data_IF_566018588404
#
_entry.id   IF_566018588404
#
_cell.length_a   1.000
_cell.length_b   1.000
_cell.length_c   1.000
_cell.angle_alpha   90.00
_cell.angle_beta   90.00
_cell.angle_gamma   90.00
#
_symmetry.space_group_name_H-M   'P 1'
#
loop_
_entity.id
_entity.type
_entity.pdbx_description
1 polymer ?
#
# COMPACT_ATOMS: atom_id res chain seq x y z
N UNK A 1 6.43 -30.86 12.01
CA UNK A 1 7.21 -30.18 11.62
C UNK A 1 7.34 -28.84 11.66
N UNK A 2 8.42 -28.09 12.32
CA UNK A 2 9.02 -27.02 12.76
C UNK A 2 8.86 -26.28 11.13
N UNK A 3 8.16 -25.19 10.74
CA UNK A 3 7.79 -24.55 9.47
C UNK A 3 8.82 -23.53 9.64
N UNK A 4 10.29 -23.64 8.91
CA UNK A 4 10.94 -22.90 8.64
C UNK A 4 10.33 -21.33 8.43
N UNK A 5 10.80 -20.61 9.03
CA UNK A 5 9.88 -18.99 9.77
C UNK A 5 11.69 -19.09 8.38
N UNK A 6 10.56 -18.07 7.53
CA UNK A 6 11.82 -17.21 6.22
C UNK A 6 11.87 -15.90 6.65
N UNK A 7 13.14 -16.04 8.13
CA UNK A 7 13.82 -14.97 8.63
C UNK A 7 14.20 -14.05 7.88
N UNK A 8 14.70 -14.16 6.96
CA UNK A 8 15.07 -13.75 5.40
C UNK A 8 14.23 -12.30 5.07
N UNK A 9 12.90 -12.69 4.82
CA UNK A 9 11.77 -12.10 4.40
C UNK A 9 11.49 -11.07 5.29
N UNK A 10 11.04 -11.75 6.02
CA UNK A 10 10.55 -10.45 7.36
C UNK A 10 11.99 -9.62 7.52
N UNK A 11 13.24 -9.76 7.64
CA UNK A 11 14.23 -8.51 7.77
C UNK A 11 13.86 -7.92 6.27
N UNK A 12 13.47 -8.02 5.17
CA UNK A 12 13.48 -7.85 4.29
C UNK A 12 12.59 -6.68 4.01
N UNK A 13 10.89 -7.30 4.44
CA UNK A 13 9.85 -7.09 4.95
C UNK A 13 9.85 -5.57 6.13
N UNK A 14 10.70 -5.80 6.80
CA UNK A 14 10.71 -4.74 7.97
C UNK A 14 11.59 -3.67 7.29
N UNK A 15 12.88 -3.69 6.76
CA UNK A 15 13.65 -2.97 5.65
C UNK A 15 12.84 -1.64 4.94
N UNK A 16 11.77 -2.85 4.09
CA UNK A 16 11.13 -2.12 3.38
C UNK A 16 10.01 -0.75 3.67
N UNK A 17 9.32 -1.56 5.10
CA UNK A 17 8.28 -0.98 5.96
C UNK A 17 9.12 0.62 6.24
N UNK A 18 10.38 0.53 6.86
CA UNK A 18 11.25 1.64 7.12
C UNK A 18 11.34 2.34 6.32
N UNK A 19 11.95 2.05 4.92
CA UNK A 19 11.93 2.83 4.09
C UNK A 19 11.26 2.76 2.96
N UNK A 20 9.73 3.29 3.58
CA UNK A 20 8.93 3.48 2.38
C UNK A 20 7.62 4.40 3.25
N UNK A 21 8.27 5.62 4.01
CA UNK A 21 7.38 6.78 5.15
C UNK A 21 6.18 6.68 4.02
N UNK A 22 5.90 6.92 2.77
CA UNK A 22 5.13 7.39 2.13
C UNK A 22 5.03 6.53 0.51
N UNK A 23 3.50 6.77 -0.34
CA UNK A 23 3.63 6.19 -1.15
C UNK A 23 4.75 6.41 -2.70
N UNK A 24 5.12 7.59 -2.50
CA UNK A 24 6.47 8.07 -3.39
C UNK A 24 7.52 6.80 -3.07
N UNK A 25 8.08 6.95 -1.74
CA UNK A 25 9.47 6.20 -1.23
C UNK A 25 8.94 4.45 -0.86
N UNK A 26 7.02 4.17 -1.07
CA UNK A 26 6.70 2.97 -1.35
C UNK A 26 7.29 2.62 -2.91
N UNK A 27 6.68 3.14 -3.70
CA UNK A 27 7.25 3.15 -5.17
C UNK A 27 8.04 2.76 -5.58
N UNK A 28 8.84 3.72 -5.21
CA UNK A 28 10.49 4.37 -5.87
C UNK A 28 11.75 2.78 -4.89
N UNK A 29 11.01 2.48 -3.91
CA UNK A 29 11.40 1.20 -3.35
C UNK A 29 11.04 -0.30 -3.91
N UNK A 30 10.17 -0.13 -4.46
CA UNK A 30 9.66 -1.04 -5.31
C UNK A 30 10.23 -1.04 -6.31
N UNK A 31 10.64 -0.22 -7.57
CA UNK A 31 11.11 0.22 -8.85
C UNK A 31 12.40 -0.33 -8.41
N UNK A 32 13.09 0.35 -7.54
CA UNK A 32 14.72 -0.15 -6.92
C UNK A 32 14.91 -1.63 -7.38
N UNK A 33 13.84 -2.50 -6.64
CA UNK A 33 13.77 -4.21 -6.44
C UNK A 33 13.33 -4.51 -7.56
N UNK A 34 12.81 -3.86 -8.35
CA UNK A 34 12.24 -4.36 -9.67
C UNK A 34 13.28 -4.56 -10.41
N UNK A 35 14.33 -3.05 -10.48
CA UNK A 35 15.62 -2.97 -11.73
C UNK A 35 16.58 -3.99 -11.43
N UNK A 36 16.53 -3.92 -10.05
CA UNK A 36 17.79 -5.02 -9.61
C UNK A 36 17.79 -6.29 -10.12
N UNK A 37 15.89 -6.80 -10.24
CA UNK A 37 15.89 -8.18 -10.76
C UNK A 37 15.69 -7.97 -12.40
N UNK A 38 16.04 -7.04 -12.53
CA UNK A 38 16.25 -6.78 -14.34
C UNK A 38 14.74 -6.44 -14.51
N UNK A 39 14.03 -6.00 -14.21
CA UNK A 39 12.82 -5.46 -14.97
C UNK A 39 13.44 -4.01 -15.91
N UNK A 40 12.79 -3.77 -16.75
CA UNK A 40 12.68 -2.54 -17.85
C UNK A 40 12.14 -1.52 -17.38
N UNK A 41 12.33 -0.39 -16.88
CA UNK A 41 11.42 0.72 -17.06
C UNK A 41 11.09 1.65 -18.06
N UNK A 42 9.58 1.25 -18.18
CA UNK A 42 8.52 2.15 -19.17
C UNK A 42 8.58 3.80 -18.93
N UNK A 43 8.33 4.48 -20.10
CA UNK A 43 8.46 5.66 -19.91
C UNK A 43 6.90 6.03 -20.26
N UNK A 44 5.80 6.33 -19.51
CA UNK A 44 4.39 6.38 -19.98
C UNK A 44 3.83 7.24 -21.05
N UNK A 45 5.00 8.41 -21.67
CA UNK A 45 5.04 9.49 -22.47
C UNK A 45 5.60 8.77 -23.72
N UNK A 46 6.41 7.65 -23.79
CA UNK A 46 7.50 6.95 -24.85
C UNK A 46 6.38 5.65 -25.75
N UNK A 47 6.47 5.68 -26.96
CA UNK A 47 6.35 3.99 -27.16
C UNK A 47 6.97 3.27 -26.65
N UNK A 48 6.19 1.85 -26.28
CA UNK A 48 6.91 1.12 -25.87
C UNK A 48 7.16 -0.36 -26.71
N UNK A 49 8.42 -0.56 -26.70
CA UNK A 49 8.29 -1.96 -27.47
C UNK A 49 8.39 -3.29 -26.07
N UNK A 50 7.49 -4.25 -26.06
CA UNK A 50 7.50 -5.56 -25.69
C UNK A 50 7.72 -6.41 -26.43
N UNK A 51 8.47 -7.12 -25.40
CA UNK A 51 8.81 -8.44 -26.59
C UNK A 51 8.33 -9.76 -25.00
N UNK A 52 8.12 -10.65 -25.92
CA UNK A 52 7.86 -12.10 -25.02
C UNK A 52 9.45 -12.22 -24.02
N UNK A 53 8.37 -13.01 -22.81
CA UNK A 53 9.56 -13.25 -22.51
C UNK A 53 10.64 -12.52 -21.19
N UNK A 54 10.26 -11.04 -21.48
CA UNK A 54 10.61 -9.74 -21.04
C UNK A 54 9.95 -9.15 -19.65
N UNK A 55 10.26 -8.61 -19.27
CA UNK A 55 9.86 -7.69 -17.56
C UNK A 55 9.79 -6.55 -17.66
N UNK A 56 8.62 -5.84 -17.47
CA UNK A 56 8.54 -4.39 -17.33
C UNK A 56 8.32 -3.47 -16.28
N UNK A 57 8.56 -2.66 -15.72
CA UNK A 57 7.47 -1.96 -14.93
C UNK A 57 7.68 0.06 -14.68
N UNK A 58 6.39 0.36 -14.72
CA UNK A 58 5.61 2.05 -15.20
C UNK A 58 5.25 2.35 -13.77
N UNK A 59 5.54 3.58 -13.69
CA UNK A 59 5.11 4.62 -12.35
C UNK A 59 4.04 5.07 -12.90
N UNK A 60 2.79 5.67 -11.88
CA UNK A 60 2.30 7.03 -12.56
C UNK A 60 1.88 7.77 -11.12
N UNK A 61 2.80 9.24 -11.49
CA UNK A 61 3.21 9.97 -9.99
C UNK A 61 4.24 9.78 -9.40
N UNK A 62 4.92 8.87 -9.98
CA UNK A 62 5.76 8.21 -8.71
C UNK A 62 4.98 8.00 -7.70
N UNK A 63 3.79 7.42 -7.53
CA UNK A 63 3.14 7.02 -6.15
C UNK A 63 2.28 5.59 -6.31
N UNK A 64 1.94 5.46 -7.41
CA UNK A 64 1.71 3.81 -8.23
C UNK A 64 2.08 3.30 -9.40
N UNK A 65 2.44 2.11 -9.12
CA UNK A 65 3.13 1.34 -10.00
C UNK A 65 2.16 -0.07 -10.29
N UNK A 66 2.77 0.07 -11.41
CA UNK A 66 2.93 -1.41 -12.41
C UNK A 66 3.87 -2.23 -13.00
N UNK A 67 4.20 -3.66 -12.46
CA UNK A 67 5.40 -4.39 -12.80
C UNK A 67 4.73 -5.55 -13.47
N UNK A 68 4.96 -6.04 -14.58
CA UNK A 68 4.47 -6.79 -15.41
C UNK A 68 5.71 -7.99 -15.89
N UNK A 69 5.34 -9.53 -16.23
CA UNK A 69 6.14 -9.82 -17.02
C UNK A 69 5.71 -10.64 -18.13
N UNK A 70 5.89 -11.15 -19.44
CA UNK A 70 5.43 -11.29 -20.21
C UNK A 70 5.91 -12.81 -20.63
N UNK A 71 4.76 -13.93 -20.61
CA UNK A 71 5.81 -15.54 -20.98
C UNK A 71 6.17 -15.61 -22.33
N UNK A 72 7.29 -16.58 -22.58
CA UNK A 72 7.84 -16.13 -24.19
C UNK A 72 6.82 -16.74 -24.90
N UNK A 73 5.85 -18.03 -24.45
CA UNK A 73 4.15 -18.21 -25.13
C UNK A 73 3.54 -16.64 -25.66
N UNK A 74 2.19 -17.21 -26.13
CA UNK A 74 1.27 -16.46 -26.25
C UNK A 74 0.69 -16.13 -25.04
N UNK A 75 0.59 -14.37 -24.96
CA UNK A 75 -0.36 -13.85 -23.58
C UNK A 75 -1.98 -14.03 -23.85
N UNK A 76 -2.59 -15.01 -23.76
CA UNK A 76 -3.47 -15.40 -23.57
C UNK A 76 -4.44 -14.87 -22.09
N UNK A 77 -3.64 -14.81 -21.20
CA UNK A 77 -4.27 -14.32 -19.69
C UNK A 77 -3.47 -13.79 -19.15
N UNK A 78 -3.77 -12.59 -17.50
CA UNK A 78 -2.79 -12.06 -16.67
C UNK A 78 -3.52 -12.64 -15.56
N UNK A 79 -2.44 -13.10 -14.79
CA UNK A 79 -2.56 -13.60 -13.27
C UNK A 79 -2.21 -11.92 -12.91
N UNK A 80 -2.89 -11.20 -12.19
CA UNK A 80 -2.44 -10.02 -11.42
C UNK A 80 -3.33 -9.75 -9.96
N UNK A 81 -2.19 -9.28 -9.61
CA UNK A 81 -2.13 -8.86 -7.86
C UNK A 81 -2.22 -7.08 -8.03
N UNK A 82 -3.32 -6.80 -7.05
CA UNK A 82 -3.38 -5.94 -6.58
C UNK A 82 -3.07 -5.25 -5.35
N UNK A 83 -2.42 -4.40 -4.79
CA UNK A 83 -2.38 -3.66 -3.76
C UNK A 83 -2.66 -2.21 -3.72
N UNK A 84 -2.42 -1.18 -2.57
CA UNK A 84 -2.00 0.31 -2.95
C UNK A 84 -0.34 0.77 -1.68
N UNK A 85 -0.04 1.87 -2.08
CA UNK A 85 1.04 2.47 -1.72
C UNK A 85 0.57 3.16 -0.81
N UNK A 86 -0.71 4.06 -0.12
CA UNK A 86 -0.80 5.06 0.56
C UNK A 86 -1.55 4.41 2.28
N UNK A 87 -1.13 5.43 2.87
CA UNK A 87 -1.74 4.28 4.03
C UNK A 87 -2.15 6.07 4.77
N UNK A 88 -3.41 5.39 5.98
CA UNK A 88 -4.08 7.05 6.39
C UNK A 88 -2.66 7.92 7.50
N UNK A 89 -3.40 8.89 7.50
CA UNK A 89 -1.95 9.97 8.20
C UNK A 89 -2.54 11.23 8.42
N UNK A 90 -0.83 11.84 8.91
CA UNK A 90 -1.26 13.62 9.43
C UNK A 90 -0.47 14.12 7.88
N UNK A 91 -1.25 14.40 6.72
CA UNK A 91 -0.71 15.65 5.75
C UNK A 91 -0.11 16.87 6.35
N UNK A 92 0.10 17.61 5.74
CA UNK A 92 0.30 18.86 5.75
C UNK A 92 -0.79 19.74 4.92
N UNK A 93 -0.75 20.65 5.82
CA UNK A 93 -1.40 22.14 4.94
C UNK A 93 -0.45 22.73 3.98
N UNK A 94 -1.12 23.69 3.02
CA UNK A 94 -0.02 24.07 1.96
C UNK A 94 0.35 25.37 3.19
N UNK A 95 -0.05 25.92 3.52
CA UNK A 95 0.01 27.19 4.85
C UNK A 95 0.59 26.68 6.01
N UNK A 96 1.20 25.25 6.37
CA UNK A 96 1.44 25.30 7.59
C UNK A 96 1.86 25.50 9.24
N UNK A 97 2.92 26.53 8.72
CA UNK A 97 3.74 27.30 9.69
C UNK A 97 2.28 27.70 10.72
N UNK A 98 2.72 27.72 11.68
CA UNK A 98 1.73 28.35 12.53
C UNK A 98 2.31 28.32 14.37
N UNK A 99 2.32 28.79 15.29
CA UNK A 99 2.56 29.47 16.44
C UNK A 99 1.68 29.73 17.53
N UNK A 100 1.79 29.10 18.68
CA UNK A 100 0.76 28.74 19.84
C UNK A 100 1.97 28.94 21.02
N UNK A 101 1.93 29.44 21.79
CA UNK A 101 2.14 29.29 23.20
C UNK A 101 4.10 29.62 23.04
N UNK A 102 4.51 30.36 22.33
CA UNK A 102 6.02 30.22 21.55
C UNK A 102 6.64 29.11 21.19
N UNK A 103 5.62 27.90 20.52
CA UNK A 103 6.34 27.25 20.02
C UNK A 103 5.67 27.01 18.61
N UNK A 104 6.47 26.92 17.74
CA UNK A 104 6.46 26.20 16.44
C UNK A 104 5.38 24.57 16.29
N UNK A 105 4.23 24.93 15.56
CA UNK A 105 3.75 23.94 15.55
C UNK A 105 3.17 23.54 13.76
N UNK A 106 2.76 22.75 12.97
CA UNK A 106 2.54 22.62 11.55
C UNK A 106 1.13 22.39 11.74
N UNK A 107 0.45 22.99 11.16
CA UNK A 107 -1.18 22.70 10.52
C UNK A 107 -1.55 21.29 9.70
N UNK A 108 -2.32 19.97 9.99
CA UNK A 108 -2.19 19.15 9.42
C UNK A 108 -3.80 18.70 8.96
N UNK A 109 -3.92 18.12 7.95
CA UNK A 109 -5.37 17.55 7.70
C UNK A 109 -5.13 16.38 7.63
N UNK A 110 -6.45 15.35 8.11
CA UNK A 110 -6.14 13.87 8.41
C UNK A 110 -6.88 13.45 6.85
N UNK A 111 -5.77 12.20 6.54
CA UNK A 111 -5.70 11.59 5.06
C UNK A 111 -6.28 10.12 5.70
N UNK A 112 -7.55 10.00 4.55
CA UNK A 112 -8.11 8.40 5.07
C UNK A 112 -8.64 8.67 6.52
N UNK A 113 -9.07 7.21 7.02
CA UNK A 113 -9.39 6.60 8.05
C UNK A 113 -9.24 6.59 9.29
N UNK A 114 -8.33 7.55 10.02
CA UNK A 114 -6.58 7.69 10.55
C UNK A 114 -7.28 6.93 11.95
N UNK A 115 -7.36 6.00 13.18
CA UNK A 115 -7.33 6.03 14.32
C UNK A 115 -6.27 7.62 14.83
N UNK A 116 -7.02 8.14 15.44
CA UNK A 116 -6.03 9.48 16.08
C UNK A 116 -5.55 9.30 17.49
N UNK A 117 -6.37 8.26 18.22
CA UNK A 117 -5.81 8.40 19.89
C UNK A 117 -4.60 7.76 20.05
N UNK A 118 -3.80 6.89 19.02
CA UNK A 118 -2.53 6.58 18.96
C UNK A 118 -1.39 7.27 18.27
N UNK A 119 -1.41 8.66 17.92
CA UNK A 119 -0.51 9.73 17.04
C UNK A 119 -0.26 10.31 18.48
N UNK A 120 -1.05 10.83 19.48
CA UNK A 120 -0.43 10.99 20.81
C UNK A 120 0.96 10.88 21.23
N UNK A 121 1.98 11.34 21.74
CA UNK A 121 3.20 11.14 22.40
C UNK A 121 3.98 10.34 21.71
N UNK A 122 3.64 10.07 19.83
CA UNK A 122 4.76 9.57 19.14
C UNK A 122 5.68 10.42 18.55
N UNK A 123 6.75 9.83 18.96
CA UNK A 123 8.15 10.38 18.47
C UNK A 123 7.78 10.15 16.55
N UNK A 124 7.68 11.68 15.72
CA UNK A 124 7.21 11.77 14.71
C UNK A 124 8.44 12.43 13.77
N UNK A 125 8.98 11.84 12.67
CA UNK A 125 9.92 12.42 11.52
C UNK A 125 8.87 12.58 10.55
N UNK A 126 9.20 13.83 9.73
CA UNK A 126 8.13 14.34 8.20
C UNK A 126 9.00 13.74 6.95
N UNK A 127 7.94 12.81 5.69
CA UNK A 127 8.71 12.34 4.59
C UNK A 127 7.20 12.68 3.43
N UNK A 128 7.94 13.28 2.21
CA UNK A 128 7.48 13.21 1.19
C UNK A 128 7.85 13.69 -0.26
N UNK A 129 7.39 14.33 -0.95
CA UNK A 129 7.97 15.16 -2.02
C UNK A 129 7.85 16.21 -2.01
N UNK A 130 8.78 17.18 -2.31
CA UNK A 130 9.16 18.50 -2.82
C UNK A 130 9.27 18.93 -3.83
N UNK A 131 8.77 20.11 -4.56
CA UNK A 131 9.16 20.49 -5.42
C UNK A 131 10.11 22.00 -5.24
N UNK A 132 11.37 21.81 -5.77
CA UNK A 132 11.95 23.19 -5.77
C UNK A 132 12.33 24.10 -7.06
N UNK A 133 12.45 24.84 -7.30
CA UNK A 133 13.00 25.40 -8.39
C UNK A 133 14.66 26.21 -8.42
N UNK A 134 15.52 25.89 -8.83
CA UNK A 134 16.44 26.37 -9.20
C UNK A 134 16.55 27.70 -9.71
N UNK A 135 18.00 28.11 -9.84
CA UNK A 135 18.46 29.24 -10.10
C UNK A 135 18.31 29.50 -11.95
N UNK A 136 18.19 28.67 -12.32
CA UNK A 136 18.03 28.90 -14.08
C UNK A 136 16.86 28.65 -14.28
N UNK A 137 15.82 28.49 -13.22
CA UNK A 137 14.39 28.26 -13.16
C UNK A 137 13.72 26.90 -13.52
N UNK A 138 14.49 26.08 -13.71
CA UNK A 138 13.97 24.76 -14.09
C UNK A 138 13.09 24.01 -12.29
N UNK A 139 12.38 23.35 -12.58
CA UNK A 139 11.61 22.76 -11.52
C UNK A 139 12.49 21.39 -11.49
N UNK A 140 12.38 21.04 -10.08
CA UNK A 140 12.63 19.71 -9.66
C UNK A 140 11.84 19.21 -8.77
N UNK A 141 12.18 18.18 -8.61
CA UNK A 141 10.62 16.56 -7.91
C UNK A 141 12.02 16.07 -6.85
N UNK A 142 11.49 16.38 -5.38
CA UNK A 142 12.83 15.74 -4.78
C UNK A 142 11.89 14.94 -3.39
N UNK A 143 12.54 13.53 -3.39
CA UNK A 143 11.84 12.66 -2.40
C UNK A 143 12.68 13.55 -0.75
N UNK A 144 12.11 13.95 0.31
CA UNK A 144 12.63 14.47 1.32
C UNK A 144 12.27 13.28 2.15
N UNK A 145 12.99 12.87 3.31
CA UNK A 145 12.52 11.98 4.58
C UNK A 145 13.56 12.19 5.47
N UNK A 146 13.13 12.73 6.38
CA UNK A 146 13.85 13.25 7.71
C UNK A 146 13.40 12.24 8.58
N UNK A 147 14.05 11.22 8.59
CA UNK A 147 14.21 9.68 9.74
C UNK A 147 14.30 10.40 11.56
N UNK A 148 14.28 11.20 12.54
CA UNK A 148 14.45 11.46 13.30
C UNK A 148 13.20 11.87 13.83
N UNK A 149 13.19 11.56 14.92
CA UNK A 149 12.14 12.89 16.13
C UNK A 149 12.23 13.88 15.75
N UNK A 150 11.53 14.69 15.21
CA UNK A 150 11.46 16.22 15.14
C UNK A 150 10.14 16.64 15.49
N UNK A 151 8.92 16.45 15.42
CA UNK A 151 7.61 16.72 16.31
C UNK A 151 6.89 15.46 16.90
N UNK A 152 5.72 15.74 17.54
CA UNK A 152 5.20 15.07 18.58
C UNK A 152 4.11 15.58 18.84
N UNK A 153 2.84 15.56 18.90
CA UNK A 153 1.69 15.44 19.33
C UNK A 153 1.27 15.29 20.92
N UNK A 154 1.65 16.56 21.87
CA UNK A 154 1.63 16.06 22.98
C UNK A 154 0.38 15.90 23.49
N UNK A 155 0.18 14.75 24.54
CA UNK A 155 -1.52 14.56 24.98
C UNK A 155 -1.56 15.82 26.24
N UNK A 156 -2.48 16.24 26.30
CA UNK A 156 -3.40 16.91 27.94
C UNK A 156 -3.62 16.20 29.33
N UNK A 157 -2.61 16.45 29.91
CA UNK A 157 -2.29 15.60 31.18
C UNK A 157 -3.64 15.71 31.64
N UNK A 158 -4.20 14.17 32.22
CA UNK A 158 -5.17 13.72 32.91
C UNK A 158 -5.80 14.40 33.84
N UNK A 159 -5.20 15.37 34.38
CA UNK A 159 -5.28 16.36 35.34
C UNK A 159 -6.25 17.27 35.18
N UNK A 160 -5.83 17.74 33.73
CA UNK A 160 -7.01 19.09 32.95
C UNK A 160 -7.91 18.20 32.17
N UNK A 161 -7.82 16.97 31.56
CA UNK A 161 -8.69 16.15 30.88
C UNK A 161 -9.66 15.21 31.57
N UNK A 162 -9.97 14.78 32.48
CA UNK A 162 -10.53 13.61 33.39
C UNK A 162 -11.40 12.98 32.66
N UNK A 163 -12.12 13.35 31.41
CA UNK A 163 -12.96 12.34 30.83
C UNK A 163 -12.36 11.64 29.42
N UNK A 164 -11.03 12.06 29.40
CA UNK A 164 -10.22 11.33 28.11
C UNK A 164 -10.86 9.59 27.90
N UNK A 165 -10.45 8.90 29.10
CA UNK A 165 -10.81 7.56 29.24
C UNK A 165 -12.40 7.09 29.32
N UNK A 166 -13.08 8.02 28.97
CA UNK A 166 -14.69 8.19 29.33
C UNK A 166 -14.72 8.31 27.41
N UNK A 167 -14.05 8.14 26.47
CA UNK A 167 -14.35 8.39 25.12
C UNK A 167 -14.95 9.85 24.41
N UNK A 168 -13.63 10.70 25.02
CA UNK A 168 -13.90 12.23 24.78
C UNK A 168 -13.39 12.32 23.07
N UNK A 169 -14.41 13.09 21.89
CA UNK A 169 -14.05 12.64 21.08
C UNK A 169 -12.89 13.95 20.63
N UNK A 170 -12.04 13.51 19.81
CA UNK A 170 -10.69 14.26 19.45
C UNK A 170 -11.28 15.24 18.22
N UNK A 171 -11.11 16.68 18.41
CA UNK A 171 -10.80 17.49 16.91
C UNK A 171 -9.75 17.61 16.40
N UNK A 172 -9.78 16.79 15.41
CA UNK A 172 -8.32 17.32 14.44
C UNK A 172 -7.92 18.13 13.91
N UNK A 173 -8.80 19.35 13.73
CA UNK A 173 -8.31 20.47 13.38
C UNK A 173 -8.05 21.60 14.80
N UNK A 174 -8.42 21.31 16.15
CA UNK A 174 -7.38 21.96 17.19
C UNK A 174 -6.22 21.22 18.07
N UNK A 175 -6.48 19.76 17.76
CA UNK A 175 -5.44 18.64 18.93
C UNK A 175 -4.50 18.23 18.27
N UNK A 176 -4.60 18.17 17.06
CA UNK A 176 -3.53 17.32 16.01
C UNK A 176 -2.41 18.07 15.76
N UNK A 177 -2.09 19.24 15.71
CA UNK A 177 -0.97 20.09 15.22
C UNK A 177 0.22 19.58 15.82
N UNK A 178 1.38 19.37 15.02
CA UNK A 178 2.22 18.65 15.72
C UNK A 178 3.44 19.46 16.37
N UNK A 179 3.86 19.21 17.34
CA UNK A 179 4.95 20.60 17.97
C UNK A 179 6.32 20.72 17.38
N UNK A 180 6.91 21.53 17.31
CA UNK A 180 8.17 20.89 16.61
C UNK A 180 9.68 21.71 17.22
N UNK A 181 9.28 22.88 17.64
CA UNK A 181 10.57 23.51 18.49
C UNK A 181 10.35 24.99 19.02
N UNK A 182 10.63 25.53 20.31
CA UNK A 182 10.47 26.46 21.04
C UNK A 182 11.06 27.58 19.64
N UNK A 183 10.10 28.21 19.09
CA UNK A 183 10.31 29.04 18.18
C UNK A 183 8.77 30.60 17.91
N UNK A 184 9.30 32.09 17.89
CA UNK A 184 7.76 32.22 17.59
C UNK A 184 8.17 33.10 15.74
N UNK A 185 9.07 32.70 15.31
CA UNK A 185 9.46 32.82 14.36
C UNK A 185 9.90 32.08 12.95
N UNK A 186 10.36 31.29 13.71
CA UNK A 186 10.81 29.65 12.57
C UNK A 186 9.92 29.33 11.40
N UNK A 187 9.93 28.94 10.43
CA UNK A 187 9.16 28.77 9.52
C UNK A 187 9.13 27.43 9.31
N UNK A 188 8.30 26.27 8.47
CA UNK A 188 8.97 25.48 7.53
C UNK A 188 9.72 25.50 6.61
N UNK A 189 9.38 26.58 5.73
CA UNK A 189 10.06 27.38 4.30
C UNK A 189 11.48 26.74 4.93
N UNK A 190 11.91 27.74 6.33
CA UNK A 190 13.90 27.64 6.52
C UNK A 190 14.04 25.81 6.87
N UNK A 191 13.08 25.43 7.48
CA UNK A 191 13.22 24.11 7.82
C UNK A 191 13.49 23.00 6.81
N UNK A 192 12.53 23.00 5.40
CA UNK A 192 12.85 22.38 4.18
C UNK A 192 13.79 23.01 3.79
N UNK A 193 14.46 24.21 3.44
CA UNK A 193 15.73 24.41 3.12
C UNK A 193 17.14 24.09 3.49
N UNK A 194 16.58 23.68 5.42
CA UNK A 194 17.97 23.13 5.67
C UNK A 194 17.75 21.72 5.20
N UNK A 195 16.93 21.04 5.49
CA UNK A 195 16.89 19.81 5.41
C UNK A 195 17.20 18.94 3.80
N UNK A 196 17.01 20.01 2.87
CA UNK A 196 17.18 19.95 1.14
C UNK A 196 18.65 19.63 1.36
N UNK A 197 19.15 20.96 1.98
CA UNK A 197 20.59 21.02 1.72
C UNK A 197 21.36 20.42 3.07
N UNK A 198 20.72 19.04 3.56
CA UNK A 198 21.73 18.22 4.30
C UNK A 198 21.32 17.50 3.71
N UNK A 199 20.00 16.75 3.08
CA UNK A 199 20.09 15.53 2.60
C UNK A 199 20.67 15.41 0.75
N UNK A 200 20.45 16.29 0.09
CA UNK A 200 20.68 16.50 -1.34
C UNK A 200 21.88 17.77 -1.91
N UNK A 201 21.99 18.36 -0.92
CA UNK A 201 23.22 19.56 -1.06
C UNK A 201 22.43 20.16 -1.74
N UNK A 202 21.72 20.92 -1.48
CA UNK A 202 20.37 21.61 -2.67
C UNK A 202 20.57 23.05 -1.83
N UNK A 203 21.03 24.17 -2.55
CA UNK A 203 21.62 25.48 -2.26
C UNK A 203 20.89 26.16 -2.87
N UNK A 204 20.22 26.86 -2.26
CA UNK A 204 20.06 28.77 -2.80
C UNK A 204 18.51 28.28 -3.89
N UNK A 205 17.66 26.85 -4.08
CA UNK A 205 16.46 26.67 -4.53
C UNK A 205 15.55 27.45 -3.86
N UNK A 206 14.36 27.98 -4.28
CA UNK A 206 13.40 28.05 -3.61
C UNK A 206 12.32 26.83 -3.46
N UNK A 207 11.33 26.67 -2.22
CA UNK A 207 10.62 25.57 -2.40
C UNK A 207 9.23 25.80 -2.76
N UNK A 208 9.06 25.56 -3.76
CA UNK A 208 7.63 26.02 -4.94
C UNK A 208 6.67 25.23 -4.06
N UNK A 209 6.53 24.21 -3.75
CA UNK A 209 5.22 23.29 -3.34
C UNK A 209 5.78 22.29 -2.81
N UNK A 210 5.24 21.22 -1.79
CA UNK A 210 4.94 19.87 -1.18
C UNK A 210 3.97 19.55 -1.55
N UNK A 211 4.16 17.70 -1.12
CA UNK A 211 3.29 16.84 -0.38
C UNK A 211 4.12 15.93 0.83
N UNK A 212 3.90 16.28 1.98
CA UNK A 212 4.42 16.09 3.19
C UNK A 212 3.15 15.20 4.11
N UNK A 213 3.97 14.14 4.86
CA UNK A 213 3.37 13.98 5.92
C UNK A 213 4.31 13.15 7.30
N UNK A 214 3.58 13.31 8.48
CA UNK A 214 4.09 13.15 9.23
C UNK A 214 4.01 11.32 9.29
N UNK A 215 5.02 10.86 9.85
CA UNK A 215 5.17 9.70 10.75
C UNK A 215 5.60 9.16 11.60
N UNK A 216 5.44 8.05 12.37
CA UNK A 216 6.42 7.67 13.12
C UNK A 216 7.59 6.61 13.15
N UNK A 217 8.84 7.62 13.69
CA UNK A 217 10.07 6.90 13.32
C UNK A 217 10.10 5.36 14.11
N UNK A 218 9.49 5.20 14.95
CA UNK A 218 9.38 3.76 15.38
C UNK A 218 9.89 2.56 14.40
N UNK A 219 10.83 2.22 14.39
CA UNK A 219 10.95 0.70 13.49
C UNK A 219 10.10 -0.10 13.88
N UNK A 220 9.85 -0.73 12.41
CA UNK A 220 9.21 -2.14 12.21
C UNK A 220 10.01 -3.24 13.29
N UNK A 221 8.64 -3.91 13.95
CA UNK A 221 9.44 -5.40 15.09
C UNK A 221 8.65 -6.27 15.11
N UNK A 222 9.71 -7.07 15.20
CA UNK A 222 8.91 -8.88 15.98
C UNK A 222 8.74 -8.38 17.45
N UNK A 223 7.05 -8.67 17.64
CA UNK A 223 7.00 -9.28 18.93
C UNK A 223 6.30 -10.33 19.27
N UNK A 224 5.89 -10.42 20.67
CA UNK A 224 5.63 -11.52 20.80
C UNK A 224 6.88 -12.58 21.83
N UNK A 225 6.42 -13.19 22.80
CA UNK A 225 7.45 -13.71 23.10
C UNK A 225 8.28 -15.06 22.21
N UNK A 226 7.23 -15.49 20.93
CA UNK A 226 8.42 -16.14 19.99
C UNK A 226 8.04 -15.08 19.03
N UNK A 227 8.13 -13.93 18.86
CA UNK A 227 8.23 -13.46 17.74
C UNK A 227 7.24 -13.52 16.41
N UNK A 228 5.90 -14.29 17.00
CA UNK A 228 4.98 -14.63 15.72
C UNK A 228 4.27 -13.43 15.40
N UNK A 229 4.72 -11.99 15.89
CA UNK A 229 3.68 -10.77 15.32
C UNK A 229 4.92 -9.81 14.69
N UNK A 230 4.49 -9.23 13.86
CA UNK A 230 5.54 -8.05 13.04
C UNK A 230 4.34 -7.01 13.38
N UNK A 231 4.95 -5.92 14.15
CA UNK A 231 3.98 -4.67 14.69
C UNK A 231 4.98 -3.54 13.64
N UNK A 232 4.28 -2.63 13.21
CA UNK A 232 4.80 -1.54 12.23
C UNK A 232 3.63 -0.60 11.61
N UNK A 233 4.09 0.95 11.36
CA UNK A 233 3.21 1.54 10.87
C UNK A 233 2.80 1.32 9.26
N UNK A 234 1.52 1.31 8.95
CA UNK A 234 1.48 1.28 7.23
C UNK A 234 1.62 -0.12 6.48
N UNK A 235 1.09 -0.85 7.83
CA UNK A 235 1.12 -2.54 7.45
C UNK A 235 -0.19 -2.96 6.27
N UNK A 236 -1.17 -1.88 6.57
CA UNK A 236 -1.92 -1.45 5.38
C UNK A 236 -1.68 -0.03 4.18
N UNK A 237 -1.61 -0.42 3.39
CA UNK A 237 -1.31 -1.62 2.42
C UNK A 237 0.31 -1.68 2.05
N UNK A 238 1.26 -1.39 2.75
CA UNK A 238 2.52 -2.00 2.48
C UNK A 238 3.24 -3.43 2.52
N UNK A 239 2.23 -4.05 3.87
CA UNK A 239 2.54 -5.51 3.63
C UNK A 239 1.95 -6.18 2.16
N UNK A 240 0.48 -5.25 1.84
CA UNK A 240 0.26 -6.70 0.54
C UNK A 240 1.36 -5.83 -0.71
N UNK A 241 1.81 -5.14 -0.81
CA UNK A 241 2.79 -4.48 -1.61
C UNK A 241 4.10 -5.09 -1.76
N UNK A 242 4.42 -5.32 -0.41
CA UNK A 242 5.80 -6.32 -0.16
C UNK A 242 5.65 -7.42 -0.48
N UNK A 243 4.52 -8.21 -0.19
CA UNK A 243 3.98 -9.66 -0.67
C UNK A 243 3.94 -10.22 -1.76
N UNK A 244 2.89 -8.67 -3.22
CA UNK A 244 3.10 -8.91 -4.14
C UNK A 244 3.77 -8.61 -4.91
N UNK A 245 4.86 -8.22 -4.65
CA UNK A 245 6.41 -8.11 -5.31
C UNK A 245 7.27 -9.07 -5.01
N UNK A 246 7.34 -9.51 -3.77
CA UNK A 246 8.22 -10.79 -3.33
C UNK A 246 7.82 -12.01 -4.37
N UNK A 247 6.60 -12.16 -4.72
CA UNK A 247 5.55 -13.02 -5.57
C UNK A 247 5.87 -12.95 -6.71
N UNK A 248 5.73 -11.72 -7.57
CA UNK A 248 6.31 -11.32 -8.52
C UNK A 248 7.47 -11.65 -9.06
N UNK A 249 8.70 -11.37 -8.12
CA UNK A 249 9.87 -11.92 -7.89
C UNK A 249 10.51 -13.45 -8.18
N UNK A 250 9.68 -13.81 -7.41
CA UNK A 250 9.83 -14.95 -6.96
C UNK A 250 8.79 -16.13 -8.22
N UNK A 251 8.29 -15.79 -9.07
CA UNK A 251 7.32 -16.40 -10.18
C UNK A 251 8.49 -16.89 -11.55
N UNK A 252 7.82 -18.13 -11.39
CA UNK A 252 9.17 -18.55 -12.58
C UNK A 252 8.65 -18.31 -14.03
N UNK A 253 7.94 -17.14 -14.42
CA UNK A 253 8.11 -16.78 -15.74
C UNK A 253 7.06 -17.34 -16.92
N UNK A 254 6.32 -18.72 -16.42
CA UNK A 254 5.92 -19.35 -17.19
C UNK A 254 4.64 -18.52 -18.07
N UNK A 255 4.00 -18.26 -17.27
CA UNK A 255 2.65 -16.77 -16.91
C UNK A 255 2.79 -15.86 -17.38
N UNK A 256 2.09 -14.95 -18.01
CA UNK A 256 1.86 -13.46 -17.89
C UNK A 256 1.25 -12.99 -16.39
N UNK A 257 2.20 -12.34 -15.70
CA UNK A 257 1.82 -11.70 -14.40
C UNK A 257 1.97 -10.55 -14.23
N UNK A 258 1.00 -9.81 -13.22
CA UNK A 258 1.12 -8.48 -13.29
C UNK A 258 1.12 -7.69 -11.60
N UNK A 259 1.47 -7.25 -11.44
CA UNK A 259 1.20 -6.34 -9.88
C UNK A 259 1.26 -4.89 -9.92
N UNK A 260 0.09 -4.55 -9.51
CA UNK A 260 -0.56 -3.25 -9.80
C UNK A 260 -0.55 -2.89 -8.20
N UNK A 261 0.39 -1.70 -7.63
CA UNK A 261 0.03 -0.52 -6.26
C UNK A 261 -0.67 0.26 -6.65
N UNK A 262 -1.97 0.81 -6.66
CA UNK A 262 -2.14 2.06 -6.42
C UNK A 262 -2.11 3.13 -5.46
N UNK A 263 -2.39 4.37 -5.78
CA UNK A 263 -2.57 5.49 -4.52
C UNK A 263 -3.72 5.89 -4.66
N UNK A 264 -4.14 6.20 -3.47
CA UNK A 264 -5.09 6.92 -2.77
C UNK A 264 -6.56 5.80 -2.51
N UNK A 265 -5.97 5.09 -2.34
CA UNK A 265 -7.51 3.96 -1.80
C UNK A 265 -8.17 4.25 -0.81
N UNK A 266 -7.16 5.16 0.05
CA UNK A 266 -7.70 5.34 1.26
C UNK A 266 -8.83 6.48 1.44
N UNK A 267 -8.82 7.21 0.39
CA UNK A 267 -9.52 8.32 0.39
C UNK A 267 -10.63 8.00 -1.07
N UNK A 268 -10.79 6.92 -1.37
CA UNK A 268 -11.30 6.07 -2.09
C UNK A 268 -10.89 6.28 -3.99
N UNK A 269 -10.11 6.09 -4.09
CA UNK A 269 -9.44 5.87 -5.15
C UNK A 269 -9.58 6.57 -6.62
N UNK A 270 -10.17 7.51 -5.97
CA UNK A 270 -11.14 8.73 -7.01
C UNK A 270 -9.68 9.56 -8.10
N UNK A 271 -8.74 9.03 -8.12
CA UNK A 271 -7.56 9.88 -9.05
C UNK A 271 -7.20 9.49 -10.22
N UNK A 272 -6.04 9.95 -10.88
CA UNK A 272 -5.54 9.48 -11.77
C UNK A 272 -4.44 8.50 -11.97
N UNK A 273 -4.21 7.96 -10.67
CA UNK A 273 -2.92 7.08 -10.17
C UNK A 273 -3.64 6.05 -8.89
N UNK A 274 -5.02 6.23 -8.58
CA UNK A 274 -6.13 5.31 -8.10
C UNK A 274 -6.79 4.46 -8.65
N UNK A 275 -7.01 3.11 -8.12
CA UNK A 275 -7.79 1.93 -8.77
C UNK A 275 -8.69 2.21 -9.64
N UNK A 276 -9.54 3.60 -9.70
CA UNK A 276 -10.53 3.96 -10.37
C UNK A 276 -10.42 5.06 -11.30
N UNK A 277 -8.62 5.09 -11.42
CA UNK A 277 -8.14 5.87 -12.70
C UNK A 277 -7.89 4.86 -13.70
N UNK A 278 -7.23 5.77 -15.00
CA UNK A 278 -7.10 4.89 -16.17
C UNK A 278 -5.81 3.95 -16.17
N UNK A 279 -4.67 4.33 -14.54
CA UNK A 279 -3.66 3.90 -15.07
C UNK A 279 -3.43 2.22 -15.23
N UNK A 280 -3.96 1.36 -14.90
CA UNK A 280 -4.08 -0.01 -15.30
C UNK A 280 -4.52 -0.36 -16.67
N UNK A 281 -5.90 0.25 -16.97
CA UNK A 281 -6.77 -0.21 -18.14
C UNK A 281 -5.48 0.66 -19.30
N UNK A 282 -4.59 1.58 -18.80
CA UNK A 282 -3.99 1.92 -19.90
C UNK A 282 -2.89 1.23 -20.53
N UNK A 283 -2.40 0.32 -19.31
CA UNK A 283 -1.04 -0.78 -19.33
C UNK A 283 -1.82 -1.47 -19.83
N UNK A 284 -2.81 -2.31 -19.81
CA UNK A 284 -3.37 -3.21 -20.35
C UNK A 284 -3.90 -3.35 -22.02
N UNK A 285 -4.31 -1.90 -22.24
CA UNK A 285 -4.07 -1.47 -23.47
C UNK A 285 -2.98 -1.92 -24.43
N UNK A 286 -1.94 -0.81 -23.56
CA UNK A 286 -0.70 -1.03 -24.55
C UNK A 286 0.21 -2.48 -24.74
N UNK A 287 -0.24 -3.15 -23.41
CA UNK A 287 0.35 -4.51 -23.30
C UNK A 287 -0.43 -5.46 -24.67
N UNK A 288 -2.01 -5.69 -24.71
CA UNK A 288 -2.59 -5.85 -25.90
C UNK A 288 -2.02 -5.84 -27.25
N UNK A 289 -1.63 -3.93 -27.12
CA UNK A 289 -1.59 -3.80 -28.71
C UNK A 289 -0.19 -4.23 -29.69
N UNK A 290 0.57 -4.90 -28.68
CA UNK A 290 1.77 -5.58 -29.35
C UNK A 290 1.98 -6.65 -28.81
N UNK A 291 1.15 -7.60 -27.91
CA UNK A 291 1.68 -8.92 -27.41
C UNK A 291 0.31 -9.74 -26.80
N UNK A 292 -0.73 -8.84 -26.63
CA UNK A 292 -2.07 -9.74 -26.16
C UNK A 292 -3.01 -9.94 -27.55
N UNK A 293 -3.90 -11.14 -27.23
CA UNK A 293 -4.51 -11.60 -28.20
C UNK A 293 -3.70 -12.95 -29.22
N UNK A 294 -4.69 -13.82 -29.73
CA UNK A 294 -4.74 -15.21 -30.78
C UNK A 294 -4.46 -14.31 -32.30
N UNK A 295 -3.75 -14.69 -32.72
CA UNK A 295 -3.20 -14.68 -34.67
C UNK A 295 -3.15 -12.97 -34.79
N UNK A 296 -3.81 -12.72 -35.80
CA UNK A 296 -4.15 -11.67 -36.34
C UNK A 296 -4.98 -9.93 -36.04
N UNK A 297 -5.61 -10.37 -34.93
CA UNK A 297 -6.34 -9.78 -34.05
C UNK A 297 -5.48 -9.16 -32.92
N UNK A 298 -4.32 -8.90 -33.08
CA UNK A 298 -3.52 -8.43 -31.61
C UNK A 298 -3.76 -6.97 -31.88
N UNK A 299 -4.30 -6.04 -30.73
CA UNK A 299 -4.36 -4.74 -30.36
C UNK A 299 -5.81 -4.34 -30.79
N UNK A 300 -6.72 -5.44 -31.56
CA UNK A 300 -8.12 -5.23 -31.19
C UNK A 300 -8.95 -4.76 -29.91
N UNK A 301 -9.76 -4.10 -29.95
CA UNK A 301 -10.64 -4.17 -29.11
C UNK A 301 -11.36 -5.61 -28.22
N UNK A 302 -11.58 -6.04 -29.21
CA UNK A 302 -12.18 -8.04 -29.34
C UNK A 302 -11.33 -8.69 -28.27
N UNK A 303 -9.70 -8.90 -28.57
CA UNK A 303 -8.50 -9.07 -28.01
C UNK A 303 -8.35 -8.92 -26.85
N UNK A 304 -8.78 -7.23 -26.70
CA UNK A 304 -8.91 -6.72 -25.52
C UNK A 304 -9.37 -7.47 -24.18
N UNK A 305 -10.72 -7.71 -24.91
CA UNK A 305 -12.05 -8.06 -23.86
C UNK A 305 -11.87 -9.23 -23.77
N UNK A 306 -10.92 -10.31 -24.68
CA UNK A 306 -10.83 -11.61 -24.33
C UNK A 306 -9.59 -11.52 -23.47
N UNK A 307 -8.47 -10.62 -23.71
CA UNK A 307 -7.52 -11.27 -22.93
C UNK A 307 -7.97 -10.39 -21.26
N UNK A 308 -8.72 -9.47 -20.46
CA UNK A 308 -9.37 -9.38 -19.47
C UNK A 308 -9.95 -10.24 -18.93
N UNK A 309 -11.15 -10.67 -19.63
CA UNK A 309 -11.98 -11.95 -19.37
C UNK A 309 -11.31 -12.80 -19.07
N UNK A 310 -10.26 -13.65 -19.91
CA UNK A 310 -9.50 -14.67 -19.27
C UNK A 310 -8.08 -14.58 -18.25
N UNK A 311 -8.37 -12.92 -17.68
CA UNK A 311 -7.44 -13.08 -16.73
C UNK A 311 -8.12 -13.38 -15.09
N UNK A 312 -7.49 -12.87 -14.20
CA UNK A 312 -8.13 -12.88 -13.00
C UNK A 312 -7.15 -12.10 -11.87
N UNK A 313 -7.43 -11.29 -11.37
CA UNK A 313 -6.96 -10.04 -9.82
C UNK A 313 -7.23 -10.91 -8.56
N UNK A 314 -6.18 -10.66 -8.20
CA UNK A 314 -6.30 -11.03 -6.69
C UNK A 314 -6.05 -9.36 -5.96
N UNK A 315 -7.02 -9.27 -5.54
CA UNK A 315 -7.01 -7.82 -5.06
C UNK A 315 -6.58 -7.74 -3.26
N UNK A 316 -5.30 -7.94 -2.94
CA UNK A 316 -4.55 -8.25 -1.76
C UNK A 316 -4.90 -7.00 -0.68
N UNK A 317 -5.45 -6.62 0.17
CA UNK A 317 -5.95 -5.94 1.28
C UNK A 317 -5.84 -6.40 2.20
N UNK A 318 -5.56 -5.85 3.54
CA UNK A 318 -5.11 -6.55 4.93
C UNK A 318 -6.69 -6.75 5.09
N UNK A 319 -7.02 -7.78 6.09
CA UNK A 319 -8.34 -8.08 6.81
C UNK A 319 -8.32 -8.44 8.40
N UNK A 320 -9.89 -7.84 8.68
CA UNK A 320 -9.60 -7.58 10.22
C UNK A 320 -9.66 -9.06 10.90
N UNK A 321 -8.38 -9.08 11.47
CA UNK A 321 -8.36 -10.25 12.51
C UNK A 321 -9.22 -10.55 13.98
N UNK A 322 -9.90 -11.31 14.24
CA UNK A 322 -10.23 -11.22 15.57
C UNK A 322 -9.49 -11.01 16.78
N UNK A 323 -10.10 -9.95 17.15
CA UNK A 323 -9.21 -9.08 18.38
C UNK A 323 -9.58 -9.88 19.88
N UNK A 324 -8.84 -10.12 20.26
CA UNK A 324 -9.14 -10.88 21.32
C UNK A 324 -9.70 -10.08 22.96
N UNK A 325 -9.65 -9.25 22.80
CA UNK A 325 -10.50 -7.95 23.39
C UNK A 325 -11.74 -7.27 22.93
N UNK A 326 -12.30 -7.42 21.98
CA UNK A 326 -13.89 -7.25 21.04
C UNK A 326 -13.91 -7.90 20.75
N UNK A 327 -14.50 -9.44 20.90
CA UNK A 327 -14.96 -10.26 19.93
C UNK A 327 -15.91 -10.16 19.45
N UNK A 328 -17.00 -9.61 20.30
CA UNK A 328 -18.26 -8.92 20.20
C UNK A 328 -18.43 -8.19 18.61
N UNK A 329 -17.22 -7.84 18.45
CA UNK A 329 -17.14 -6.85 16.89
C UNK A 329 -17.13 -7.72 15.69
N UNK A 330 -17.26 -9.30 15.80
CA UNK A 330 -16.94 -9.84 15.18
C UNK A 330 -17.85 -11.00 14.78
N UNK A 331 -18.01 -10.89 13.21
CA UNK A 331 -19.12 -12.21 13.89
C UNK A 331 -18.69 -13.71 14.17
N UNK A 332 -19.23 -14.76 14.78
CA UNK A 332 -18.74 -15.82 15.77
C UNK A 332 -17.84 -16.72 14.83
N UNK A 333 -18.53 -16.91 13.75
CA UNK A 333 -17.77 -18.24 12.82
C UNK A 333 -16.91 -17.62 11.32
N UNK A 334 -16.28 -16.48 11.23
CA UNK A 334 -15.78 -15.62 10.84
C UNK A 334 -15.15 -14.51 10.96
N UNK A 335 -14.13 -15.08 12.33
CA UNK A 335 -13.35 -14.15 12.75
C UNK A 335 -11.75 -15.13 12.22
N UNK A 336 -11.46 -14.01 11.24
CA UNK A 336 -9.86 -14.75 11.28
C UNK A 336 -8.62 -14.68 12.17
N UNK A 337 -8.42 -15.80 12.30
CA UNK A 337 -7.19 -15.66 13.07
C UNK A 337 -5.55 -15.22 12.52
N UNK A 338 -4.86 -14.57 13.50
CA UNK A 338 -3.25 -14.20 13.34
C UNK A 338 -2.46 -15.25 13.27
N UNK A 339 -1.98 -15.57 11.96
CA UNK A 339 -0.78 -16.82 11.69
C UNK A 339 -1.92 -17.75 11.04
N UNK A 340 -3.33 -17.53 10.89
CA UNK A 340 -3.72 -18.93 10.38
C UNK A 340 -4.19 -18.60 8.43
N UNK A 341 -3.34 -17.57 7.57
CA UNK A 341 -3.30 -17.81 6.42
C UNK A 341 -4.52 -16.47 5.90
N UNK A 342 -3.83 -16.67 4.64
CA UNK A 342 -4.94 -15.44 3.64
C UNK A 342 -6.39 -15.57 3.93
N UNK A 343 -6.48 -14.61 4.42
CA UNK A 343 -8.09 -14.55 4.49
C UNK A 343 -8.81 -14.23 2.99
N UNK A 344 -10.22 -14.90 3.15
CA UNK A 344 -10.94 -14.54 1.94
C UNK A 344 -12.20 -13.63 2.35
N UNK A 345 -12.37 -12.58 1.80
CA UNK A 345 -13.58 -11.47 2.06
C UNK A 345 -14.80 -11.68 1.06
N UNK A 346 -15.60 -11.48 1.98
CA UNK A 346 -16.31 -11.74 1.28
C UNK A 346 -18.22 -11.14 1.83
N UNK A 347 -18.81 -10.38 1.12
CA UNK A 347 -20.11 -9.53 1.20
C UNK A 347 -20.90 -9.36 0.70
N UNK A 348 -22.01 -9.90 0.49
CA UNK A 348 -23.08 -10.06 -0.01
C UNK A 348 -23.70 -8.85 -0.81
N UNK A 349 -23.42 -7.13 -0.34
CA UNK A 349 -23.76 -6.06 -1.16
C UNK A 349 -22.48 -6.09 -1.55
N UNK A 350 -21.47 -6.98 -2.12
CA UNK A 350 -20.32 -6.79 -3.32
C UNK A 350 -19.35 -5.21 -3.02
N UNK A 351 -19.39 -5.12 -1.72
CA UNK A 351 -18.36 -4.52 -1.04
C UNK A 351 -16.66 -5.01 -0.89
N UNK A 352 -17.02 -6.10 -1.10
CA UNK A 352 -15.80 -6.96 -1.67
C UNK A 352 -16.02 -7.86 -3.02
N UNK A 353 -15.40 -7.87 -4.24
CA UNK A 353 -15.51 -8.39 -5.85
C UNK A 353 -15.68 -9.92 -5.70
N UNK A 354 -14.86 -10.71 -4.60
CA UNK A 354 -15.17 -12.19 -4.31
C UNK A 354 -16.80 -12.67 -4.37
N UNK A 355 -16.38 -13.75 -5.48
CA UNK A 355 -17.69 -14.29 -5.62
C UNK A 355 -16.91 -16.30 -5.54
N UNK A 356 -18.20 -16.93 -5.54
CA UNK A 356 -17.87 -18.32 -5.41
C UNK A 356 -16.99 -18.87 -6.52
N UNK A 357 -16.78 -18.51 -7.75
CA UNK A 357 -16.01 -18.75 -9.09
C UNK A 357 -14.66 -18.65 -8.43
N UNK A 358 -14.26 -17.77 -8.08
CA UNK A 358 -12.74 -16.63 -7.73
C UNK A 358 -12.28 -17.12 -6.40
N UNK A 359 -13.51 -17.24 -5.72
CA UNK A 359 -12.98 -18.05 -4.23
C UNK A 359 -12.89 -19.51 -4.53
N UNK A 360 -13.37 -19.85 -4.55
CA UNK A 360 -13.27 -21.70 -5.45
C UNK A 360 -11.79 -21.75 -5.69
N UNK A 361 -11.73 -21.06 -6.75
CA UNK A 361 -9.85 -20.82 -7.80
C UNK A 361 -8.73 -20.69 -5.95
N UNK A 362 -8.99 -19.63 -5.48
CA UNK A 362 -8.35 -19.33 -4.93
C UNK A 362 -8.35 -20.40 -3.39
N UNK A 363 -9.17 -20.65 -3.10
CA UNK A 363 -8.83 -21.68 -2.14
C UNK A 363 -8.08 -23.52 -3.06
N UNK A 364 -7.96 -23.25 -4.33
CA UNK A 364 -7.48 -24.44 -4.79
C UNK A 364 -6.15 -24.04 -4.97
N UNK A 365 -5.81 -22.78 -5.34
CA UNK A 365 -4.30 -21.87 -5.15
C UNK A 365 -3.76 -22.34 -3.79
N UNK A 366 -4.22 -21.90 -2.66
CA UNK A 366 -3.65 -22.35 -1.19
C UNK A 366 -3.88 -23.82 -0.98
N UNK A 367 -4.48 -24.98 -1.53
CA UNK A 367 -4.39 -26.15 -1.57
C UNK A 367 -3.17 -27.05 -1.84
N UNK A 368 -2.92 -26.45 -3.75
CA UNK A 368 -1.99 -26.81 -4.38
C UNK A 368 -0.66 -26.20 -3.03
N UNK A 369 -0.73 -25.01 -2.66
CA UNK A 369 0.72 -24.53 -2.35
C UNK A 369 0.58 -24.64 -1.07
N UNK A 370 -0.15 -25.98 -0.04
CA UNK A 370 -0.20 -26.35 0.69
C UNK A 370 -0.05 -25.31 2.14
N UNK A 371 -1.23 -24.23 1.50
CA UNK A 371 -1.67 -22.79 2.47
C UNK A 371 -3.06 -22.93 3.33
N UNK A 372 -2.56 -22.75 4.55
CA UNK A 372 -4.03 -22.76 5.34
C UNK A 372 -5.09 -21.15 4.71
N UNK A 373 -6.32 -21.35 4.60
CA UNK A 373 -6.97 -20.55 4.31
C UNK A 373 -8.14 -20.11 4.94
N UNK A 374 -8.77 -19.25 5.16
CA UNK A 374 -9.79 -18.23 5.85
C UNK A 374 -10.28 -17.67 5.16
N UNK A 375 -11.59 -17.39 5.96
CA UNK A 375 -12.84 -16.51 5.35
C UNK A 375 -13.32 -15.51 6.38
N UNK A 376 -13.28 -14.15 5.95
CA UNK A 376 -14.08 -12.86 6.77
C UNK A 376 -15.45 -12.39 6.24
N UNK A 377 -15.99 -12.04 7.10
CA UNK A 377 -17.62 -11.57 6.69
C UNK A 377 -18.12 -10.82 7.71
N UNK A 378 -18.20 -9.20 7.10
CA UNK A 378 -18.43 -7.90 8.76
C UNK A 378 -19.75 -8.94 9.22
N UNK A 379 -20.13 -8.63 10.52
CA UNK A 379 -21.10 -8.57 11.18
C UNK A 379 -22.46 -7.89 10.46
N UNK A 380 -23.34 -8.51 10.15
CA UNK A 380 -24.90 -7.99 9.89
C UNK A 380 -25.47 -6.71 10.34
N UNK A 381 -25.19 -6.51 11.35
CA UNK A 381 -25.20 -4.87 11.71
C UNK A 381 -24.20 -3.98 11.91
N UNK A 382 -23.56 -4.07 11.06
CA UNK A 382 -22.27 -3.50 11.17
C UNK A 382 -22.11 -3.14 9.55
N UNK A 383 -21.37 -1.54 9.79
CA UNK A 383 -20.88 -1.50 8.12
C UNK A 383 -19.54 -2.21 7.49
N UNK A 384 -19.60 -2.42 6.32
CA UNK A 384 -18.32 -2.58 5.89
C UNK A 384 -17.63 -2.14 5.04
N UNK A 385 -16.30 -1.77 5.08
CA UNK A 385 -15.03 -0.76 4.16
C UNK A 385 -15.35 -1.56 2.72
N UNK A 386 -14.49 -0.73 1.84
CA UNK A 386 -14.46 -1.36 0.91
C UNK A 386 -12.80 -1.29 0.47
N UNK A 387 -12.56 -1.79 -0.75
CA UNK A 387 -11.18 -2.11 -1.06
C UNK A 387 -11.12 -1.85 -2.78
N UNK A 388 -10.11 -1.79 -3.52
CA UNK A 388 -9.96 -1.78 -4.47
C UNK A 388 -10.36 -2.74 -5.84
N UNK A 389 -10.61 -3.77 -4.84
CA UNK A 389 -11.13 -4.96 -6.02
C UNK A 389 -12.39 -4.79 -6.36
N UNK A 390 -13.27 -4.44 -5.96
CA UNK A 390 -14.63 -3.89 -6.88
C UNK A 390 -14.43 -2.72 -7.72
N UNK A 391 -13.57 -2.08 -7.29
CA UNK A 391 -13.62 -1.19 -8.21
C UNK A 391 -13.06 -0.92 -9.43
N UNK A 392 -11.84 -1.93 -9.20
CA UNK A 392 -10.96 -2.61 -10.13
C UNK A 392 -11.75 -3.55 -11.43
N UNK A 393 -12.76 -4.27 -10.89
CA UNK A 393 -14.03 -5.60 -11.12
C UNK A 393 -14.70 -4.40 -11.79
N UNK A 394 -15.09 -3.08 -11.47
CA UNK A 394 -16.40 -2.43 -12.03
C UNK A 394 -15.63 -1.57 -13.43
N UNK A 395 -14.56 -1.13 -13.24
CA UNK A 395 -13.78 -0.72 -14.13
C UNK A 395 -13.51 -0.99 -15.56
N UNK A 396 -13.04 -2.18 -15.21
CA UNK A 396 -12.40 -2.97 -16.49
C UNK A 396 -13.01 -4.69 -16.47
N UNK A 397 -14.05 -4.81 -15.98
CA UNK A 397 -15.17 -5.68 -15.99
C UNK A 397 -13.82 -7.33 -15.95
N UNK A 398 -12.57 -7.43 -15.57
CA UNK A 398 -12.09 -8.17 -15.17
C UNK A 398 -12.34 -8.65 -13.51
N UNK A 399 -12.56 -10.71 -13.57
CA UNK A 399 -12.69 -11.23 -12.61
C UNK A 399 -11.90 -11.16 -11.74
N UNK A 400 -12.26 -11.18 -10.34
CA UNK A 400 -11.90 -10.75 -8.88
C UNK A 400 -12.05 -11.30 -7.58
N UNK A 401 -10.88 -11.59 -6.88
CA UNK A 401 -11.45 -12.01 -5.54
C UNK A 401 -10.61 -11.49 -4.25
N UNK A 402 -10.92 -10.59 -3.29
CA UNK A 402 -10.34 -9.95 -2.52
C UNK A 402 -10.04 -10.90 -1.54
N UNK A 403 -8.67 -10.73 -1.39
CA UNK A 403 -7.79 -11.33 -0.40
C UNK A 403 -7.03 -10.76 0.59
N UNK A 404 -6.36 -10.80 2.03
CA UNK A 404 -5.90 -10.24 2.78
C UNK A 404 -4.99 -10.86 3.72
N UNK A 405 -3.89 -10.48 4.33
CA UNK A 405 -3.50 -10.91 6.07
C UNK A 405 -4.26 -10.30 6.92
N UNK A 406 -4.62 -11.40 7.64
CA UNK A 406 -5.10 -10.73 8.84
C UNK A 406 -4.57 -10.16 9.54
N UNK A 407 -4.74 -8.46 10.56
CA UNK A 407 -4.31 -8.12 11.13
C UNK A 407 -5.10 -7.28 12.17
N UNK A 408 -4.31 -6.69 13.34
CA UNK A 408 -5.03 -5.72 14.50
C UNK A 408 -4.76 -4.34 14.11
N UNK A 409 -5.65 -3.49 14.76
CA UNK A 409 -5.54 -1.99 14.78
C UNK A 409 -5.63 -1.07 13.36
N UNK A 410 -5.88 -1.78 12.11
CA UNK A 410 -5.74 -0.94 11.24
C UNK A 410 -6.09 0.08 10.97
N UNK A 411 -5.20 1.06 10.42
CA UNK A 411 -5.30 2.68 10.47
C UNK A 411 -5.01 3.20 11.65
N UNK A 412 -4.23 2.24 12.83
CA UNK A 412 -3.37 2.74 13.74
C UNK A 412 -2.03 3.46 13.09
N UNK A 413 -1.33 4.44 13.60
CA UNK A 413 0.03 4.48 13.89
C UNK A 413 0.97 3.28 13.90
N UNK A 414 0.53 2.59 14.62
CA UNK A 414 0.86 1.08 14.68
C UNK A 414 0.07 0.04 14.81
N UNK A 415 0.51 -0.70 13.49
CA UNK A 415 -0.33 -2.03 13.34
C UNK A 415 -0.05 -3.43 13.62
N UNK A 416 -0.63 -4.82 13.64
CA UNK A 416 0.10 -5.48 13.68
C UNK A 416 -0.14 -6.79 13.01
N UNK A 417 0.09 -7.67 12.57
CA UNK A 417 0.23 -8.96 11.46
C UNK A 417 0.89 -10.14 11.91
N UNK A 418 0.20 -11.25 11.48
CA UNK A 418 1.13 -12.61 11.98
C UNK A 418 2.35 -12.21 11.02
N UNK A 419 3.38 -13.24 11.40
CA UNK A 419 4.63 -13.47 10.98
C UNK A 419 4.69 -14.59 10.15
N UNK A 420 4.13 -15.53 10.42
CA UNK A 420 3.76 -16.80 9.22
C UNK A 420 2.79 -16.36 8.39
N UNK A 421 1.52 -15.45 8.80
CA UNK A 421 0.92 -14.74 7.05
C UNK A 421 1.37 -14.47 6.37
N UNK A 422 2.48 -13.92 6.57
CA UNK A 422 3.83 -12.85 5.52
C UNK A 422 4.14 -14.64 4.38
N UNK A 423 4.78 -14.98 5.01
CA UNK A 423 4.66 -16.38 4.24
C UNK A 423 3.53 -17.33 3.56
N UNK A 424 2.71 -17.42 4.01
CA UNK A 424 1.33 -17.91 3.37
C UNK A 424 1.01 -17.47 2.47
N UNK A 425 0.82 -16.52 2.45
CA UNK A 425 0.13 -15.69 1.65
C UNK A 425 1.20 -15.19 0.40
N UNK A 426 2.72 -15.18 0.39
CA UNK A 426 3.18 -15.04 -0.61
C UNK A 426 3.31 -16.64 -1.20
N UNK A 427 3.38 -17.23 -0.40
CA UNK A 427 3.37 -18.80 -1.61
C UNK A 427 2.16 -19.25 -2.19
N UNK A 428 1.14 -18.43 -1.41
CA UNK A 428 -0.09 -18.78 -2.85
C UNK A 428 -0.34 -17.95 -3.37
N UNK A 429 0.45 -16.57 -3.51
CA UNK A 429 0.51 -15.68 -4.86
C UNK A 429 1.34 -16.00 -5.78
N UNK A 430 2.49 -16.98 -5.76
CA UNK A 430 3.42 -17.24 -6.05
C UNK A 430 2.96 -18.39 -7.00
N UNK A 431 2.26 -19.53 -6.15
CA UNK A 431 1.58 -20.46 -6.70
C UNK A 431 0.23 -19.92 -7.96
N UNK A 432 -0.07 -19.48 -7.42
CA UNK A 432 -0.96 -17.86 -8.58
C UNK A 432 -0.54 -17.70 -9.66
N UNK A 433 0.66 -17.40 -9.32
CA UNK A 433 1.09 -16.65 -10.78
C UNK A 433 1.71 -17.62 -12.15
N UNK A 434 1.83 -19.00 -11.67
CA UNK A 434 3.10 -19.58 -12.06
C UNK A 434 1.43 -20.70 -12.30
N UNK A 435 0.09 -20.40 -12.25
CA UNK A 435 -0.76 -21.64 -12.32
C UNK A 435 -0.87 -21.03 -14.11
N UNK A 436 -1.42 -22.83 -14.53
CA UNK A 436 -1.43 -22.20 -16.19
C UNK A 436 -3.38 -22.68 -16.05
N UNK A 437 -3.82 -22.85 -15.43
CA UNK A 437 -5.46 -22.77 -16.12
C UNK A 437 -5.80 -21.54 -14.69
N UNK A 438 -6.49 -20.67 -15.04
CA UNK A 438 -7.57 -19.94 -14.23
C UNK A 438 -9.18 -20.26 -14.31
N UNK A 439 -9.79 -21.54 -14.70
CA UNK A 439 -10.86 -22.28 -14.44
C UNK A 439 -11.10 -23.74 -14.47
#
# INVERSE_FOLDING_TARGET
MSETFNADRLTRLCDFLRQSPTPWHAAGNMAARLEQAGFQRLEERANWQLTPGKRYYVTRNDSAIIAFQLPESELTALRMIGAHTDSPGLHLKPNATQCSAGWLQLGVQVYGGVLLAPWFDRDLGLAGRVHVRHADGHLESVLLNVDRAIAMVPSLAIHLDRDVNSGRPLNPQTQMAPVLMQSETATLAELLAQWLEEQHGLRAVEVVDFELGFYDVQSPSLVGVKQELVASARLDNLLSCFIGLEALLDCDGSQGALLVANDHEEVGSASACGAQGPFLADVLRRINAQVGGRGSEIGSEESLIQLIQSSLMISCDNAHALHPNFRDKHDERHGPAINGGPVIKVNASQRYATNSVTGALFRDVCREADVPVQAFVTRADMGCGSTIGPITATELGVPTIDVGVPQWAMHSIRETAGTQDVEYLTRALVGFLNRAKLN
#
